data_IF_251246330299
#
_entry.id   IF_251246330299
#
_cell.length_a   1.000
_cell.length_b   1.000
_cell.length_c   1.000
_cell.angle_alpha   90.00
_cell.angle_beta   90.00
_cell.angle_gamma   90.00
#
_symmetry.space_group_name_H-M   'P 1'
#
loop_
_entity.id
_entity.type
_entity.pdbx_description
1 polymer ?
#
# COMPACT_ATOMS: atom_id res chain seq x y z
N UNK A 1 -0.52 27.03 -3.84
CA UNK A 1 -0.97 25.75 -5.06
C UNK A 1 -1.96 25.42 -4.64
N UNK A 2 -2.14 24.06 -5.25
CA UNK A 2 -3.72 23.30 -5.00
C UNK A 2 -3.27 22.07 -4.17
N UNK A 3 -3.55 21.70 -3.17
CA UNK A 3 -3.13 20.80 -1.96
C UNK A 3 -3.30 19.17 -3.10
N UNK A 4 -2.54 18.65 -3.07
CA UNK A 4 -2.24 17.21 -3.92
C UNK A 4 -3.27 16.40 -2.92
N UNK A 5 -3.83 15.17 -3.81
CA UNK A 5 -4.82 14.45 -3.73
C UNK A 5 -5.04 13.26 -3.95
N UNK A 6 -4.54 12.49 -2.96
CA UNK A 6 -4.27 11.27 -2.50
C UNK A 6 -5.02 10.11 -3.29
N UNK A 7 -4.29 9.33 -3.83
CA UNK A 7 -5.56 8.37 -4.17
C UNK A 7 -6.53 7.67 -3.54
N UNK A 8 -6.47 7.65 -1.91
CA UNK A 8 -7.40 7.50 -1.11
C UNK A 8 -8.64 8.42 -1.36
N UNK A 9 -7.79 10.07 -1.37
CA UNK A 9 -8.99 11.35 -1.98
C UNK A 9 -9.71 10.93 -2.88
N UNK A 10 -8.63 11.05 -4.09
CA UNK A 10 -9.93 10.44 -5.23
C UNK A 10 -10.86 9.14 -5.24
N UNK A 11 -10.21 7.90 -4.48
CA UNK A 11 -11.56 7.17 -4.49
C UNK A 11 -13.09 7.71 -3.59
N UNK A 12 -12.45 8.31 -2.52
CA UNK A 12 -13.47 8.60 -1.89
C UNK A 12 -14.59 9.59 -2.42
N UNK A 13 -13.82 10.56 -2.99
CA UNK A 13 -14.94 11.25 -3.65
C UNK A 13 -15.81 11.27 -4.64
N UNK A 14 -15.00 10.05 -5.66
CA UNK A 14 -15.36 9.80 -7.04
C UNK A 14 -16.60 8.64 -6.77
N UNK A 15 -17.99 8.76 -6.90
CA UNK A 15 -18.70 7.75 -6.24
C UNK A 15 -19.26 6.48 -7.62
N UNK A 16 -18.81 7.16 -9.17
CA UNK A 16 -18.77 6.00 -10.04
C UNK A 16 -17.45 5.47 -10.51
N UNK A 17 -16.22 5.79 -10.07
CA UNK A 17 -15.22 4.92 -9.25
C UNK A 17 -15.23 3.74 -8.40
N UNK A 18 -16.11 4.30 -7.44
CA UNK A 18 -16.11 3.75 -6.37
C UNK A 18 -17.30 2.51 -6.91
N UNK A 19 -18.15 2.53 -7.92
CA UNK A 19 -19.58 1.55 -8.56
C UNK A 19 -18.75 0.41 -9.43
N UNK A 20 -17.86 0.77 -9.55
CA UNK A 20 -16.66 0.01 -10.79
C UNK A 20 -16.22 -1.24 -10.15
N UNK A 21 -16.01 -0.78 -8.45
CA UNK A 21 -15.33 -2.48 -7.81
C UNK A 21 -16.69 -2.53 -7.16
N UNK A 22 -16.66 -3.98 -7.70
CA UNK A 22 -18.18 -4.87 -7.80
C UNK A 22 -17.44 -6.03 -6.78
N UNK A 23 -18.17 -6.58 -5.85
CA UNK A 23 -17.46 -7.71 -5.08
C UNK A 23 -17.34 -7.17 -3.53
N UNK A 24 -16.38 -8.45 -3.32
CA UNK A 24 -15.92 -8.06 -1.68
C UNK A 24 -14.47 -7.36 -1.93
N UNK A 25 -14.51 -6.30 -0.92
CA UNK A 25 -12.66 -5.72 -0.85
C UNK A 25 -12.35 -5.80 0.64
N UNK A 26 -10.64 -6.01 0.35
CA UNK A 26 -9.97 -5.83 1.51
C UNK A 26 -8.76 -4.69 1.49
N UNK A 27 -7.64 -4.26 2.51
CA UNK A 27 -7.57 -3.23 2.41
C UNK A 27 -5.89 -3.58 3.10
N UNK A 28 -5.13 -3.17 2.49
CA UNK A 28 -3.71 -3.11 3.31
C UNK A 28 -3.54 -2.00 3.60
N UNK A 29 -3.57 -1.50 4.39
CA UNK A 29 -3.03 -0.23 5.24
C UNK A 29 -2.44 -0.03 6.65
N UNK A 30 -2.03 0.95 6.83
CA UNK A 30 -1.18 1.13 8.38
C UNK A 30 -1.28 2.82 8.91
N UNK A 31 -1.08 3.40 10.14
CA UNK A 31 -2.17 4.57 10.67
C UNK A 31 -1.72 5.63 9.28
N UNK A 32 -0.70 5.50 8.87
CA UNK A 32 -0.62 7.13 7.86
C UNK A 32 -1.38 7.15 6.95
N UNK A 33 -2.39 5.84 6.69
CA UNK A 33 -3.28 5.74 5.88
C UNK A 33 -4.59 6.71 6.08
N UNK A 34 -4.54 7.67 6.30
CA UNK A 34 -5.51 8.97 6.26
C UNK A 34 -5.49 10.10 5.41
N UNK A 35 -6.99 10.52 5.31
CA UNK A 35 -7.32 11.45 4.17
C UNK A 35 -6.76 12.87 4.80
N UNK A 36 -6.82 13.72 4.05
CA UNK A 36 -6.31 15.42 4.87
C UNK A 36 -6.82 15.84 5.95
N UNK A 37 -8.31 15.13 6.07
CA UNK A 37 -9.04 15.60 7.47
C UNK A 37 -8.56 14.80 8.70
N UNK A 38 -7.62 13.63 8.79
CA UNK A 38 -7.17 12.23 9.39
C UNK A 38 -8.19 11.33 9.65
N UNK A 39 -9.23 11.13 8.54
CA UNK A 39 -10.04 10.44 8.78
C UNK A 39 -9.32 8.94 8.25
N UNK A 40 -9.03 8.11 8.77
CA UNK A 40 -8.29 6.66 8.33
C UNK A 40 -9.10 6.06 7.24
N UNK A 41 -8.39 5.04 6.49
CA UNK A 41 -8.77 4.52 5.67
C UNK A 41 -9.80 3.51 5.30
N UNK A 42 -9.77 2.54 7.00
CA UNK A 42 -10.44 1.82 6.82
C UNK A 42 -12.07 2.22 7.77
N UNK A 43 -11.65 3.22 8.48
CA UNK A 43 -13.48 4.02 8.12
C UNK A 43 -13.70 4.34 7.10
N UNK A 44 -13.28 5.33 6.02
CA UNK A 44 -13.85 5.56 4.67
C UNK A 44 -13.78 4.50 3.88
N UNK A 45 -13.13 3.14 3.93
CA UNK A 45 -13.68 1.84 3.27
C UNK A 45 -15.15 1.24 3.83
N UNK A 46 -15.43 1.02 5.06
CA UNK A 46 -16.89 1.03 5.69
C UNK A 46 -17.50 1.59 5.39
N UNK A 47 -17.63 3.13 5.45
CA UNK A 47 -18.61 3.89 4.53
C UNK A 47 -19.10 4.13 3.04
N UNK A 48 -17.75 3.63 2.62
CA UNK A 48 -18.08 3.19 1.22
C UNK A 48 -18.45 1.88 0.56
N UNK A 49 -17.48 0.73 1.06
CA UNK A 49 -18.14 -0.43 0.38
C UNK A 49 -18.64 -1.19 2.06
N UNK A 50 -19.30 -0.71 2.94
CA UNK A 50 -20.21 -1.14 3.77
C UNK A 50 -20.00 -2.62 4.13
N UNK A 51 -21.21 -3.44 4.23
CA UNK A 51 -20.66 -4.60 4.52
C UNK A 51 -19.90 -5.60 3.19
N UNK A 52 -19.15 -4.96 1.87
CA UNK A 52 -18.46 -5.95 1.32
C UNK A 52 -16.69 -5.49 1.95
N UNK A 53 -17.18 -4.87 2.42
CA UNK A 53 -15.33 -4.36 3.12
C UNK A 53 -15.43 -5.45 4.12
N UNK A 54 -14.64 -6.66 3.51
CA UNK A 54 -14.61 -7.82 4.66
C UNK A 54 -13.48 -8.33 5.24
N UNK A 55 -11.97 -7.60 4.99
CA UNK A 55 -10.74 -7.97 5.77
C UNK A 55 -9.90 -6.63 5.93
N UNK A 56 -9.00 -6.88 6.55
CA UNK A 56 -8.01 -5.95 6.61
C UNK A 56 -6.37 -6.51 6.62
N UNK A 57 -5.42 -5.93 6.34
CA UNK A 57 -3.75 -6.42 6.19
C UNK A 57 -3.34 -5.03 6.83
N UNK A 58 -1.89 -5.92 7.63
CA UNK A 58 -1.20 -4.58 8.16
C UNK A 58 0.34 -5.04 7.61
N UNK A 59 1.15 -3.97 6.99
CA UNK A 59 2.49 -4.25 6.94
C UNK A 59 3.02 -4.71 8.46
N UNK A 60 5.02 -4.46 7.89
CA UNK A 60 5.67 -4.00 9.13
C UNK A 60 5.54 -3.16 10.01
N UNK A 61 5.02 -3.23 11.27
CA UNK A 61 4.49 -2.31 12.46
C UNK A 61 3.15 -2.70 12.58
N UNK A 62 2.45 -3.70 11.73
CA UNK A 62 0.71 -3.57 11.78
C UNK A 62 -0.36 -2.40 11.45
N UNK A 63 -1.51 -2.93 11.79
CA UNK A 63 -2.36 -1.82 11.48
C UNK A 63 -2.36 -0.93 12.10
N UNK A 64 -2.27 -1.16 13.37
CA UNK A 64 -2.32 0.11 14.34
C UNK A 64 -0.92 0.81 14.59
N UNK A 65 0.24 0.24 13.70
CA UNK A 65 1.16 0.73 13.92
C UNK A 65 2.05 0.92 15.81
N UNK A 66 1.38 -0.48 16.63
CA UNK A 66 1.04 0.12 18.26
C UNK A 66 2.47 -0.62 18.52
N UNK A 67 2.80 -1.62 17.61
CA UNK A 67 4.11 -2.38 17.78
C UNK A 67 5.23 -1.52 17.70
N UNK A 68 6.06 -0.78 18.56
CA UNK A 68 7.69 -0.59 18.84
C UNK A 68 8.46 -0.64 17.86
N UNK A 69 9.56 -0.04 17.33
CA UNK A 69 10.84 -0.56 16.70
C UNK A 69 11.62 -1.60 16.95
N UNK A 70 11.17 -2.10 17.82
CA UNK A 70 11.55 -3.39 18.59
C UNK A 70 11.33 -4.97 18.21
N UNK A 71 10.67 -5.03 17.21
CA UNK A 71 10.47 -6.49 15.94
C UNK A 71 9.20 -7.37 17.07
N UNK A 72 8.27 -6.45 17.41
CA UNK A 72 7.18 -6.96 18.43
C UNK A 72 5.98 -7.83 17.10
N UNK A 73 5.73 -8.90 17.04
CA UNK A 73 5.06 -9.05 15.95
C UNK A 73 3.57 -9.22 16.46
N UNK A 74 2.85 -8.77 15.48
CA UNK A 74 1.33 -8.46 16.02
C UNK A 74 0.41 -9.71 15.29
N UNK A 75 -0.36 -10.31 16.46
CA UNK A 75 -0.89 -11.89 16.01
C UNK A 75 -2.11 -10.99 14.83
N UNK A 76 -2.65 -11.98 14.21
CA UNK A 76 -4.14 -11.76 13.78
C UNK A 76 -5.43 -11.33 14.81
N UNK A 77 -6.07 -10.92 14.68
CA UNK A 77 -7.32 -10.86 15.25
C UNK A 77 -8.28 -10.35 14.72
N UNK A 78 -9.66 -10.14 15.23
CA UNK A 78 -10.96 -9.64 14.67
C UNK A 78 -10.72 -8.23 14.77
N UNK A 79 -11.15 -7.30 14.42
CA UNK A 79 -11.03 -5.56 14.76
C UNK A 79 -12.64 -5.54 15.46
N UNK A 80 -12.39 -4.85 17.03
CA UNK A 80 -13.43 -4.89 17.65
C UNK A 80 -14.41 -3.97 17.03
N UNK A 81 -14.14 -2.50 16.46
CA UNK A 81 -15.09 -1.49 16.17
C UNK A 81 -15.63 -2.05 14.49
N UNK A 82 -14.88 -2.77 13.41
CA UNK A 82 -15.30 -3.04 12.33
C UNK A 82 -15.91 -4.39 12.02
N UNK A 83 -15.39 -5.30 12.97
CA UNK A 83 -15.86 -6.68 13.34
C UNK A 83 -15.11 -7.63 11.97
N UNK A 84 -14.10 -7.32 11.76
CA UNK A 84 -13.45 -8.01 10.15
C UNK A 84 -11.95 -8.44 10.54
N UNK A 85 -11.44 -9.62 10.15
CA UNK A 85 -10.40 -10.09 10.23
C UNK A 85 -9.48 -9.03 10.08
N UNK A 86 -8.47 -9.28 10.63
CA UNK A 86 -6.88 -7.95 10.66
C UNK A 86 -5.81 -8.78 10.58
N UNK A 87 -5.30 -9.16 9.47
CA UNK A 87 -4.14 -9.95 9.40
C UNK A 87 -3.04 -9.30 9.23
N UNK A 88 -1.87 -10.00 9.75
CA UNK A 88 -0.54 -9.31 10.05
C UNK A 88 0.40 -9.62 8.34
N UNK A 89 1.15 -8.39 8.03
CA UNK A 89 1.89 -9.03 7.01
C UNK A 89 3.35 -8.91 7.57
N UNK A 90 3.54 -8.77 8.25
CA UNK A 90 5.27 -9.08 9.07
C UNK A 90 5.31 -9.88 10.53
N UNK A 91 3.94 -10.80 10.99
CA UNK A 91 4.52 -11.95 11.57
C UNK A 91 4.81 -13.05 11.41
N UNK A 92 3.82 -14.06 11.74
CA UNK A 92 4.23 -15.68 10.83
C UNK A 92 5.12 -15.71 9.44
N UNK A 93 4.17 -14.49 8.68
CA UNK A 93 4.53 -14.58 7.01
C UNK A 93 4.68 -12.81 6.52
N UNK A 94 5.10 -12.86 5.42
CA UNK A 94 5.25 -11.68 4.90
C UNK A 94 4.61 -11.61 3.48
N UNK A 95 3.69 -12.93 3.28
CA UNK A 95 3.12 -13.02 1.91
C UNK A 95 1.47 -13.65 2.59
N UNK A 96 0.36 -13.13 2.25
CA UNK A 96 -0.60 -13.45 2.55
C UNK A 96 -0.99 -15.06 2.44
N UNK A 97 -1.55 -16.06 3.06
CA UNK A 97 -1.87 -17.08 2.20
C UNK A 97 -2.99 -16.98 1.88
N UNK A 98 -3.37 -18.73 0.96
CA UNK A 98 -4.51 -18.22 0.50
C UNK A 98 -5.69 -18.27 1.08
N UNK A 99 -5.62 -19.03 2.22
CA UNK A 99 -7.11 -18.65 2.92
C UNK A 99 -6.97 -17.05 3.55
N UNK A 100 -6.34 -16.46 3.57
CA UNK A 100 -6.11 -14.63 3.66
C UNK A 100 -6.85 -13.90 2.76
N UNK A 101 -6.94 -14.92 1.78
CA UNK A 101 -7.16 -14.06 0.17
C UNK A 101 -8.56 -14.79 -0.06
N UNK A 102 -8.96 -15.72 0.60
CA UNK A 102 -10.39 -16.53 0.05
C UNK A 102 -11.49 -15.57 -0.27
N UNK A 103 -11.73 -15.69 -1.30
CA UNK A 103 -13.00 -14.47 -1.36
C UNK A 103 -13.40 -13.34 -1.69
N UNK A 104 -11.76 -12.71 -1.67
CA UNK A 104 -11.25 -11.18 -2.18
C UNK A 104 -11.81 -11.00 -3.20
N UNK A 105 -12.44 -9.96 -3.78
CA UNK A 105 -12.38 -9.85 -5.04
C UNK A 105 -11.67 -8.63 -5.62
N UNK A 106 -11.66 -7.49 -5.01
CA UNK A 106 -10.28 -6.88 -4.43
C UNK A 106 -9.57 -6.38 -3.95
N UNK A 107 -8.31 -6.01 -3.19
CA UNK A 107 -7.54 -6.13 -2.85
C UNK A 107 -6.64 -4.43 -2.79
N UNK A 108 -7.27 -3.57 -2.11
CA UNK A 108 -6.98 -2.13 -1.51
C UNK A 108 -5.57 -2.16 -1.19
N UNK A 109 -4.45 -1.34 -1.88
CA UNK A 109 -3.29 -0.86 -1.07
C UNK A 109 -3.25 0.87 -0.81
N UNK A 110 -3.20 1.17 0.56
CA UNK A 110 -2.77 2.32 0.81
C UNK A 110 -1.89 2.46 1.45
N UNK A 111 -0.45 2.44 1.21
CA UNK A 111 0.37 2.83 2.23
C UNK A 111 1.61 3.96 1.58
N UNK A 112 1.68 4.84 2.84
CA UNK A 112 2.73 5.83 2.75
C UNK A 112 4.24 5.49 2.92
N UNK A 113 4.85 5.36 2.18
CA UNK A 113 6.15 5.17 2.15
C UNK A 113 7.04 6.34 1.98
N UNK A 114 8.18 6.41 2.30
CA UNK A 114 9.43 7.24 2.82
C UNK A 114 10.51 7.73 1.31
N UNK A 115 10.56 6.22 0.57
CA UNK A 115 10.77 6.54 -1.04
C UNK A 115 12.02 6.28 -0.94
N UNK A 116 12.81 5.87 0.53
CA UNK A 116 13.86 4.78 0.71
C UNK A 116 13.70 3.23 0.09
N UNK A 117 14.54 2.95 0.04
CA UNK A 117 14.72 1.00 -0.83
C UNK A 117 14.46 0.32 0.30
N UNK A 118 15.36 0.47 1.87
CA UNK A 118 14.97 -0.04 3.02
C UNK A 118 13.86 0.26 3.82
N UNK A 119 12.76 1.13 3.40
CA UNK A 119 11.13 0.85 4.04
C UNK A 119 10.68 -0.29 3.16
N UNK A 120 10.29 -1.07 4.19
CA UNK A 120 9.72 -2.52 3.18
C UNK A 120 8.23 -2.98 2.61
N UNK A 121 7.48 -1.47 3.09
CA UNK A 121 6.54 -1.51 2.19
C UNK A 121 6.48 -1.49 0.72
N UNK A 122 6.94 -1.29 0.34
CA UNK A 122 7.24 -1.38 -1.14
C UNK A 122 7.23 -2.80 -1.61
N UNK A 123 8.09 -3.72 -1.06
CA UNK A 123 8.37 -5.27 -0.77
C UNK A 123 6.87 -5.85 -0.16
N UNK A 124 6.82 -5.51 0.60
CA UNK A 124 4.52 -5.84 1.14
C UNK A 124 4.19 -6.01 0.22
N UNK A 125 4.11 -4.87 -0.84
CA UNK A 125 3.47 -4.29 -2.05
C UNK A 125 3.62 -6.20 -3.26
N UNK A 126 5.12 -5.40 -3.93
CA UNK A 126 6.15 -6.80 -4.40
C UNK A 126 5.79 -8.27 -4.04
N UNK A 127 5.54 -8.47 -2.75
CA UNK A 127 4.96 -10.14 -2.29
C UNK A 127 3.66 -9.96 -2.34
N UNK A 128 2.63 -9.06 -2.79
CA UNK A 128 1.39 -9.15 -2.56
C UNK A 128 0.99 -9.16 -4.16
N UNK A 129 1.87 -8.52 -5.00
CA UNK A 129 1.77 -8.50 -6.67
C UNK A 129 1.94 -10.32 -6.57
N UNK A 130 2.73 -10.40 -6.38
CA UNK A 130 3.29 -11.63 -6.93
C UNK A 130 2.34 -12.99 -6.22
N UNK A 131 2.10 -12.81 -5.07
CA UNK A 131 0.93 -13.64 -4.30
C UNK A 131 -0.04 -13.51 -5.45
N UNK A 132 -1.06 -12.56 -5.58
CA UNK A 132 -1.84 -12.34 -6.64
C UNK A 132 -2.18 -12.60 -7.82
N UNK A 133 -0.84 -12.92 -8.67
CA UNK A 133 -0.80 -13.58 -9.41
C UNK A 133 -1.43 -14.39 -9.93
N UNK A 134 -2.14 -14.35 -11.06
CA UNK A 134 -2.77 -15.83 -11.77
C UNK A 134 -4.15 -16.09 -11.01
N UNK A 135 -4.71 -15.67 -10.46
CA UNK A 135 -5.89 -15.34 -9.32
C UNK A 135 -6.65 -14.40 -9.80
N UNK A 136 -7.98 -14.56 -9.44
CA UNK A 136 -9.10 -13.39 -9.82
C UNK A 136 -9.16 -12.49 -8.93
N UNK A 137 -8.24 -11.77 -8.92
CA UNK A 137 -8.13 -10.45 -7.57
C UNK A 137 -7.49 -9.87 -8.23
N UNK A 138 -7.99 -8.03 -8.44
CA UNK A 138 -7.67 -7.05 -8.61
C UNK A 138 -6.97 -6.78 -7.54
N UNK A 139 -5.69 -6.32 -7.84
CA UNK A 139 -4.73 -5.01 -6.78
C UNK A 139 -4.85 -3.95 -6.76
N UNK A 140 -5.43 -2.68 -6.61
CA UNK A 140 -5.74 -1.69 -6.28
C UNK A 140 -4.74 -0.68 -5.58
N UNK A 141 -3.84 -0.18 -5.60
CA UNK A 141 -2.76 1.17 -5.58
C UNK A 141 -3.62 2.22 -5.50
N UNK A 142 -4.18 2.69 -4.03
CA UNK A 142 -4.16 4.13 -3.82
C UNK A 142 -2.49 4.81 -3.95
N UNK A 143 -2.47 5.84 -4.73
CA UNK A 143 -0.89 6.44 -4.90
C UNK A 143 -0.71 7.28 -3.51
N UNK A 144 0.33 7.24 -3.50
CA UNK A 144 0.49 8.41 -2.40
C UNK A 144 2.09 9.08 -2.87
N UNK A 145 2.65 10.28 -2.40
CA UNK A 145 3.55 11.42 -2.54
C UNK A 145 4.66 10.23 -2.25
N UNK A 146 5.67 10.32 -2.86
CA UNK A 146 7.34 10.25 -2.67
C UNK A 146 7.25 11.36 -1.58
N UNK A 147 7.99 11.44 -0.36
CA UNK A 147 7.74 12.56 0.73
C UNK A 147 9.46 12.78 0.15
N UNK A 148 10.11 12.44 -0.29
CA UNK A 148 11.44 12.89 -0.66
C UNK A 148 11.98 13.19 -2.16
N UNK A 149 10.53 13.55 -2.05
CA UNK A 149 10.10 13.95 -4.19
C UNK A 149 10.61 12.43 -5.12
N UNK A 150 9.95 13.15 -6.46
CA UNK A 150 10.21 11.68 -7.51
C UNK A 150 11.54 12.21 -8.74
N UNK A 151 12.38 13.22 -8.16
CA UNK A 151 13.15 13.68 -9.48
C UNK A 151 14.41 12.80 -8.67
N UNK A 152 14.98 12.87 -7.75
CA UNK A 152 16.72 12.51 -7.38
C UNK A 152 16.55 11.28 -6.85
N UNK A 153 17.19 10.91 -7.39
CA UNK A 153 18.22 9.60 -7.36
C UNK A 153 19.46 9.89 -6.39
N UNK A 154 19.63 8.42 -5.62
CA UNK A 154 20.99 8.77 -4.93
C UNK A 154 21.12 7.59 -4.15
N UNK A 155 22.18 7.25 -3.86
CA UNK A 155 22.87 6.07 -3.04
C UNK A 155 22.81 4.56 -4.73
N UNK A 156 23.96 3.82 -3.57
CA UNK A 156 24.15 2.64 -4.46
C UNK A 156 23.15 1.76 -4.81
N UNK A 157 23.48 1.56 -5.79
CA UNK A 157 22.15 0.10 -6.36
C UNK A 157 22.65 -0.80 -5.87
N UNK A 158 21.32 -1.45 -5.77
CA UNK A 158 21.82 -2.80 -4.44
C UNK A 158 22.46 -3.98 -5.22
N UNK A 159 23.25 -4.52 -4.70
CA UNK A 159 23.98 -5.96 -5.28
C UNK A 159 23.05 -6.24 -5.17
N UNK A 160 22.57 -7.65 -5.66
CA UNK A 160 22.08 -9.04 -5.58
C UNK A 160 22.80 -9.61 -4.38
N UNK A 161 23.57 -9.80 -4.24
CA UNK A 161 24.22 -10.80 -3.79
C UNK A 161 23.70 -10.12 -1.86
N UNK A 162 23.60 -9.01 -1.35
CA UNK A 162 23.24 -8.71 -0.37
C UNK A 162 21.42 -8.42 -0.23
N UNK A 163 21.09 -9.12 -1.65
CA UNK A 163 19.77 -8.70 -1.51
C UNK A 163 18.38 -9.27 0.44
N UNK A 164 17.69 -9.11 0.75
CA UNK A 164 16.75 -8.93 1.57
C UNK A 164 15.81 -8.72 1.74
N UNK A 165 14.62 -8.85 2.93
CA UNK A 165 13.41 -7.97 2.89
C UNK A 165 13.93 -6.86 2.94
N UNK A 166 15.15 -5.84 3.55
CA UNK A 166 15.04 -4.86 3.58
C UNK A 166 16.30 -4.07 2.16
N UNK A 167 15.64 -4.85 1.38
CA UNK A 167 16.45 -4.30 0.25
C UNK A 167 15.97 -5.72 -0.70
N UNK A 168 14.84 -5.84 -1.76
CA UNK A 168 14.67 -6.98 -2.68
C UNK A 168 14.95 -7.23 -4.06
N UNK A 169 15.20 -5.30 -4.46
CA UNK A 169 15.52 -5.24 -6.10
C UNK A 169 16.74 -4.39 -6.12
N UNK A 170 17.65 -4.00 -6.92
CA UNK A 170 18.63 -3.46 -7.78
C UNK A 170 18.00 -2.07 -8.06
N UNK A 171 17.50 -1.07 -7.07
CA UNK A 171 16.80 -0.15 -7.29
C UNK A 171 18.10 1.03 -6.05
N UNK A 172 18.09 1.86 -6.39
CA UNK A 172 18.88 3.17 -5.73
C UNK A 172 18.38 3.38 -3.92
N UNK A 173 19.13 4.11 -3.08
CA UNK A 173 18.92 4.02 -1.35
C UNK A 173 17.48 5.05 -1.70
N UNK A 174 17.46 5.89 -2.74
CA UNK A 174 16.23 7.03 -2.88
C UNK A 174 16.43 6.82 -4.66
N UNK A 175 14.77 6.30 -4.23
CA UNK A 175 14.16 5.61 -5.84
C UNK A 175 13.92 6.08 -6.54
N UNK A 176 13.17 7.63 -5.65
CA UNK A 176 12.77 8.80 -6.45
C UNK A 176 10.93 8.65 -7.26
N UNK A 177 10.58 7.38 -6.39
CA UNK A 177 8.92 6.89 -7.33
C UNK A 177 7.89 6.65 -6.45
N UNK A 178 6.99 7.22 -6.50
CA UNK A 178 5.59 7.02 -5.79
C UNK A 178 5.36 5.32 -5.70
N UNK A 179 4.75 4.97 -4.61
CA UNK A 179 4.30 3.67 -4.52
C UNK A 179 3.39 2.73 -5.86
N UNK A 180 2.72 3.34 -6.20
CA UNK A 180 1.98 3.34 -7.65
C UNK A 180 2.99 2.74 -8.79
N UNK A 181 4.17 4.21 -8.83
CA UNK A 181 5.00 3.55 -10.17
C UNK A 181 5.97 2.56 -9.62
N UNK A 182 6.24 2.35 -8.32
CA UNK A 182 6.64 1.36 -7.94
C UNK A 182 6.33 -0.23 -8.24
N UNK A 183 4.79 -0.27 -7.99
CA UNK A 183 4.49 -1.01 -8.26
C UNK A 183 4.36 -1.98 -9.19
N UNK A 184 4.39 -0.82 -10.62
CA UNK A 184 4.42 -1.21 -11.90
C UNK A 184 5.78 -1.40 -12.54
N UNK A 185 6.89 -1.01 -12.16
CA UNK A 185 8.00 -1.31 -12.24
C UNK A 185 8.17 -2.97 -11.54
N UNK A 186 7.29 -2.94 -10.23
CA UNK A 186 8.04 -4.20 -9.44
C UNK A 186 7.21 -5.63 -10.62
N UNK A 187 6.50 -4.92 -11.04
CA UNK A 187 5.54 -6.11 -11.80
C UNK A 187 6.28 -6.55 -13.02
N UNK A 188 7.15 -5.35 -13.31
CA UNK A 188 7.28 -5.18 -14.99
C UNK A 188 9.01 -6.87 -14.58
N UNK A 189 9.72 -6.49 -13.79
CA UNK A 189 10.77 -6.72 -14.02
C UNK A 189 10.84 -8.06 -12.71
N UNK A 190 10.05 -8.20 -11.76
CA UNK A 190 10.61 -9.01 -10.59
C UNK A 190 9.50 -9.89 -9.85
N UNK A 191 7.79 -9.84 -10.26
CA UNK A 191 6.99 -10.53 -9.94
C UNK A 191 6.90 -11.93 -10.83
N UNK A 192 7.35 -12.27 -12.26
CA UNK A 192 7.53 -12.84 -13.18
C UNK A 192 6.40 -12.91 -13.64
N UNK A 193 5.05 -13.51 -13.12
CA UNK A 193 3.48 -13.32 -14.09
C UNK A 193 3.00 -12.33 -13.58
N UNK A 194 2.18 -12.06 -14.44
CA UNK A 194 1.09 -10.54 -14.04
C UNK A 194 -0.08 -10.80 -12.90
N UNK A 195 0.03 -9.74 -12.25
CA UNK A 195 -1.11 -9.49 -11.53
C UNK A 195 -1.98 -8.65 -11.90
N UNK A 196 -3.64 -8.77 -12.15
CA UNK A 196 -4.31 -7.77 -12.51
C UNK A 196 -3.83 -6.56 -11.27
N UNK A 197 -3.27 -5.57 -11.92
CA UNK A 197 -3.21 -4.05 -11.08
C UNK A 197 -3.43 -3.07 -11.86
N UNK A 198 -4.23 -2.12 -10.78
CA UNK A 198 -4.65 -0.92 -11.05
C UNK A 198 -3.59 -0.09 -10.48
N UNK A 199 -3.80 1.34 -10.88
CA UNK A 199 -3.08 2.85 -9.81
C UNK A 199 -4.59 3.33 -10.03
N UNK A 200 -4.99 4.06 -8.99
CA UNK A 200 -5.15 5.08 -8.44
C UNK A 200 -4.63 6.64 -8.27
N UNK A 201 -4.44 7.14 -9.47
CA UNK A 201 -3.40 8.05 -9.36
C UNK A 201 -4.07 9.65 -8.96
N UNK A 202 -2.91 9.87 -8.16
CA UNK A 202 -3.23 11.30 -7.21
C UNK A 202 -3.49 12.58 -8.10
N UNK A 203 -3.62 13.62 -7.58
CA UNK A 203 -4.21 14.83 -8.53
C UNK A 203 -3.25 15.41 -8.08
N UNK A 204 -2.56 16.91 -8.79
CA UNK A 204 -1.86 17.99 -8.32
C UNK A 204 -0.22 17.79 -7.48
N UNK A 205 0.06 16.11 -7.64
CA UNK A 205 1.33 16.14 -7.17
C UNK A 205 2.35 16.42 -8.46
N UNK A 206 3.62 16.56 -8.49
CA UNK A 206 4.26 16.89 -9.17
C UNK A 206 5.89 16.30 -8.55
N UNK A 207 6.70 15.62 -9.88
CA UNK A 207 7.71 14.88 -9.38
C UNK A 207 8.94 15.62 -8.70
N UNK A 208 8.69 17.08 -8.61
CA UNK A 208 10.06 18.23 -7.61
C UNK A 208 9.37 18.70 -5.98
N UNK A 209 7.92 18.25 -5.79
CA UNK A 209 7.73 17.94 -4.23
C UNK A 209 7.86 17.51 -3.70
N UNK A 210 8.60 18.25 -2.67
CA UNK A 210 8.81 16.91 -1.51
C UNK A 210 7.63 17.12 -0.17
N UNK A 211 7.44 16.12 0.65
CA UNK A 211 6.04 16.14 1.41
C UNK A 211 5.51 17.71 1.90
N UNK A 212 6.42 18.08 2.18
CA UNK A 212 5.67 19.89 2.67
C UNK A 212 4.88 20.37 1.61
N UNK A 213 5.57 20.57 0.60
CA UNK A 213 4.85 21.02 -0.64
C UNK A 213 3.06 20.66 -1.24
N UNK A 214 2.94 19.08 -0.67
CA UNK A 214 1.66 18.37 -0.85
C UNK A 214 0.55 19.59 -0.09
N UNK A 215 1.22 19.72 0.90
CA UNK A 215 -0.47 19.84 1.93
C UNK A 215 -1.04 19.53 2.71
N UNK A 216 -0.33 18.24 2.84
CA UNK A 216 -1.06 17.06 3.55
C UNK A 216 -0.22 16.90 4.88
N UNK A 217 -1.04 16.16 5.75
CA UNK A 217 -0.29 15.63 7.12
C UNK A 217 0.71 15.00 6.78
N UNK A 218 1.79 15.16 7.44
CA UNK A 218 2.55 13.93 7.94
C UNK A 218 2.08 13.54 9.03
#
# INVERSE_FOLDING_TARGET
>A
MKQVKTGLEILVADTDLQKRFKGTVALLCHNASVDATFSHAALLFKKIFGARFIRLFGPQHGFATDAQDNMIETDHYVHPYFNIPVYSLYSETRIPTDTMLEGVDHLFVDLQDVGCRMYTYIYTLTLLLEKCSGKNIEVIVLDRPNPVNGTDIEGNILDPEFESFIGRHPIPVRHGMTIGEVALMHQQFWTGEKANVQIIKMHYWKREMYFEDTGLPW
#
